data_IF_640226709801
#
_entry.id   IF_640226709801
#
_cell.length_a   1.000
_cell.length_b   1.000
_cell.length_c   1.000
_cell.angle_alpha   90.00
_cell.angle_beta   90.00
_cell.angle_gamma   90.00
#
_symmetry.space_group_name_H-M   'P 1'
#
loop_
_entity.id
_entity.type
_entity.pdbx_description
1 polymer ?
#
# COMPACT_ATOMS: atom_id res chain seq x y z
N UNK A 1 9.47 -7.63 9.49
CA UNK A 1 7.88 -7.88 9.45
C UNK A 1 7.99 -6.82 7.59
N UNK A 2 5.89 -7.04 7.51
CA UNK A 2 5.90 -6.04 6.34
C UNK A 2 6.26 -4.96 5.97
N UNK A 3 6.44 -4.42 7.28
CA UNK A 3 6.56 -2.72 7.39
C UNK A 3 8.53 -2.58 7.11
N UNK A 4 9.42 -3.65 7.59
CA UNK A 4 10.47 -3.55 7.63
C UNK A 4 10.75 -3.27 5.77
N UNK A 5 10.01 -4.72 5.27
CA UNK A 5 10.39 -4.64 3.61
C UNK A 5 10.22 -3.66 3.11
N UNK A 6 8.79 -3.25 3.08
CA UNK A 6 8.48 -1.48 2.80
C UNK A 6 9.83 -0.33 2.96
N UNK A 7 9.91 -0.30 3.99
CA UNK A 7 10.78 0.34 3.93
C UNK A 7 12.48 0.34 3.54
N UNK A 8 12.88 -1.09 3.00
CA UNK A 8 13.69 -1.41 2.47
C UNK A 8 13.90 -1.00 1.25
N UNK A 9 12.45 -1.49 0.89
CA UNK A 9 12.13 -1.30 -0.61
C UNK A 9 12.28 0.63 -0.74
N UNK A 10 11.45 1.15 -0.30
CA UNK A 10 11.72 3.07 -0.30
C UNK A 10 13.49 3.46 -0.37
N UNK A 11 14.17 2.28 0.65
CA UNK A 11 15.32 3.16 0.65
C UNK A 11 16.20 2.43 -0.42
N UNK A 12 15.89 1.30 -1.19
CA UNK A 12 16.71 0.83 -2.46
C UNK A 12 16.07 1.74 -3.86
N UNK A 13 14.69 2.28 -3.73
CA UNK A 13 14.69 3.03 -4.64
C UNK A 13 15.14 5.00 -4.52
N UNK A 14 14.96 5.04 -3.35
CA UNK A 14 15.81 6.69 -2.60
C UNK A 14 17.51 5.81 -3.82
N UNK A 15 18.12 4.89 -3.59
CA UNK A 15 19.47 4.70 -3.66
C UNK A 15 19.62 4.92 -5.25
N UNK A 16 18.75 4.16 -5.92
CA UNK A 16 18.82 4.02 -7.40
C UNK A 16 18.23 5.45 -8.03
N UNK A 17 17.50 6.15 -7.21
CA UNK A 17 17.29 7.67 -7.50
C UNK A 17 18.47 8.53 -8.00
N UNK A 18 19.45 8.46 -6.91
CA UNK A 18 20.23 9.09 -5.99
C UNK A 18 21.81 8.54 -6.97
N UNK A 19 21.60 7.54 -7.66
CA UNK A 19 22.89 6.88 -7.99
C UNK A 19 23.82 7.78 -9.16
N UNK A 20 24.97 7.35 -8.96
CA UNK A 20 26.11 8.16 -9.97
C UNK A 20 27.16 6.96 -10.29
N UNK A 21 27.04 7.14 -11.40
CA UNK A 21 28.33 6.04 -11.81
C UNK A 21 29.74 7.39 -11.32
N UNK A 22 30.95 6.34 -11.17
CA UNK A 22 32.19 7.14 -10.82
C UNK A 22 32.95 6.91 -12.52
N UNK A 23 32.75 8.04 -12.76
CA UNK A 23 33.25 8.34 -14.23
C UNK A 23 34.76 8.35 -14.11
N UNK A 24 35.00 8.21 -15.67
CA UNK A 24 36.99 8.63 -15.53
C UNK A 24 37.16 9.91 -16.51
N UNK A 25 37.36 11.01 -15.22
CA UNK A 25 37.53 12.55 -16.03
C UNK A 25 36.09 13.44 -15.57
N UNK A 26 35.83 14.36 -15.90
CA UNK A 26 34.95 15.56 -15.66
C UNK A 26 33.78 15.32 -15.71
N UNK A 27 33.64 14.75 -16.88
CA UNK A 27 32.44 14.62 -17.91
C UNK A 27 31.72 12.77 -18.02
N UNK A 28 30.57 12.74 -18.15
CA UNK A 28 29.48 11.42 -18.02
C UNK A 28 29.58 11.36 -19.93
N UNK A 29 29.93 9.86 -20.01
CA UNK A 29 29.20 9.68 -21.28
C UNK A 29 27.90 9.49 -21.69
N UNK A 30 26.96 9.86 -22.84
CA UNK A 30 25.69 9.44 -22.93
C UNK A 30 25.19 8.36 -22.42
N UNK A 31 26.01 7.18 -22.97
CA UNK A 31 25.42 6.03 -22.23
C UNK A 31 25.59 6.12 -20.52
N UNK A 32 26.28 6.69 -19.93
CA UNK A 32 26.08 6.86 -18.18
C UNK A 32 25.03 8.01 -17.83
N UNK A 33 24.91 8.51 -18.81
CA UNK A 33 24.04 9.49 -18.52
C UNK A 33 22.54 8.93 -18.95
N UNK A 34 22.19 8.00 -19.38
CA UNK A 34 21.23 7.09 -20.35
C UNK A 34 20.96 6.52 -19.10
N UNK A 35 21.57 5.82 -18.71
CA UNK A 35 21.36 4.62 -18.09
C UNK A 35 21.74 5.12 -16.62
N UNK A 36 21.89 6.13 -15.94
CA UNK A 36 21.62 6.55 -14.90
C UNK A 36 20.22 7.08 -14.41
N UNK A 37 19.23 8.09 -15.72
CA UNK A 37 18.32 8.25 -16.00
C UNK A 37 17.59 7.32 -15.61
N UNK A 38 17.57 5.77 -16.50
CA UNK A 38 16.79 4.32 -16.62
C UNK A 38 16.92 4.00 -15.10
N UNK A 39 17.80 3.97 -14.24
CA UNK A 39 17.40 3.78 -12.69
C UNK A 39 16.77 5.31 -12.14
N UNK A 40 17.03 6.44 -12.29
CA UNK A 40 15.78 7.12 -11.62
C UNK A 40 14.33 6.91 -12.27
N UNK A 41 13.94 6.72 -13.42
CA UNK A 41 12.56 5.79 -14.01
C UNK A 41 12.23 4.77 -13.18
N UNK A 42 12.96 3.83 -12.88
CA UNK A 42 12.96 2.31 -12.34
C UNK A 42 12.79 3.04 -10.60
N UNK A 43 13.23 3.50 -10.05
CA UNK A 43 13.01 4.34 -8.51
C UNK A 43 11.71 4.60 -8.50
N UNK A 44 11.50 5.70 -9.56
CA UNK A 44 10.06 5.93 -9.76
C UNK A 44 8.84 4.82 -10.01
N UNK A 45 9.14 4.05 -10.40
CA UNK A 45 8.29 2.65 -10.68
C UNK A 45 8.11 1.97 -9.07
N UNK A 46 9.13 2.06 -8.77
CA UNK A 46 9.23 1.32 -7.37
C UNK A 46 8.49 1.84 -6.15
N UNK A 47 8.89 3.10 -6.19
CA UNK A 47 7.51 3.94 -5.72
C UNK A 47 6.48 4.01 -5.67
N UNK A 48 6.11 4.25 -6.98
CA UNK A 48 4.69 4.52 -7.18
C UNK A 48 4.10 2.90 -6.99
N UNK A 49 4.61 1.39 -7.05
CA UNK A 49 4.23 0.00 -6.73
C UNK A 49 4.12 0.09 -5.51
N UNK A 50 5.01 0.94 -4.22
CA UNK A 50 5.15 0.72 -2.99
C UNK A 50 3.65 1.17 -2.20
N UNK A 51 3.43 2.58 -2.91
CA UNK A 51 2.18 3.30 -2.38
C UNK A 51 0.99 2.75 -2.82
N UNK A 52 1.01 1.95 -3.78
CA UNK A 52 -0.06 1.51 -4.18
C UNK A 52 -0.33 -0.11 -3.31
N UNK A 53 0.33 -0.71 -2.93
CA UNK A 53 1.07 -1.56 -2.21
C UNK A 53 0.12 -1.51 -0.86
N UNK A 54 0.60 -0.21 -0.10
CA UNK A 54 -0.09 0.61 1.37
C UNK A 54 -1.75 0.84 0.89
N UNK A 55 -1.71 1.32 -0.12
CA UNK A 55 -3.12 1.58 -0.11
C UNK A 55 -4.43 0.34 -0.31
N UNK A 56 -3.77 -0.83 -0.98
CA UNK A 56 -4.51 -1.89 -1.04
C UNK A 56 -4.41 -2.81 0.29
N UNK A 57 -3.42 -2.26 1.19
CA UNK A 57 -3.66 -3.08 2.35
C UNK A 57 -4.29 -2.15 3.34
N UNK A 58 -4.51 -1.31 3.29
CA UNK A 58 -5.23 -0.07 4.14
C UNK A 58 -6.79 -0.26 3.71
N UNK A 59 -6.70 -0.53 2.15
CA UNK A 59 -8.50 -1.14 1.76
C UNK A 59 -8.92 -2.32 2.46
N UNK A 60 -8.15 -3.52 2.26
CA UNK A 60 -8.34 -4.27 2.89
C UNK A 60 -8.49 -4.37 4.51
N UNK A 61 -8.06 -3.27 5.12
CA UNK A 61 -8.69 -3.39 6.26
C UNK A 61 -9.75 -2.63 6.92
N UNK A 62 -9.65 -2.19 5.50
CA UNK A 62 -11.16 -0.92 5.74
C UNK A 62 -12.64 -1.69 6.02
N UNK A 63 -12.27 -2.90 4.46
CA UNK A 63 -13.18 -3.78 4.16
C UNK A 63 -13.62 -4.61 5.10
N UNK A 64 -12.59 -5.44 5.76
CA UNK A 64 -12.70 -5.83 7.06
C UNK A 64 -13.52 -5.66 8.49
N UNK A 65 -12.88 -3.94 8.47
CA UNK A 65 -13.90 -3.61 9.78
C UNK A 65 -15.56 -3.55 9.39
N UNK A 66 -15.59 -2.38 8.09
CA UNK A 66 -16.72 -2.44 7.41
C UNK A 66 -18.04 -4.04 7.49
N UNK A 67 -17.23 -5.05 7.23
CA UNK A 67 -17.96 -6.56 7.58
C UNK A 67 -18.47 -7.11 9.01
N UNK A 68 -17.21 -6.79 10.11
CA UNK A 68 -17.60 -6.61 11.31
C UNK A 68 -18.57 -6.04 11.75
N UNK A 69 -18.80 -4.60 11.38
CA UNK A 69 -19.73 -3.47 11.70
C UNK A 69 -20.95 -3.89 10.80
N UNK A 70 -21.27 -3.88 9.56
CA UNK A 70 -22.41 -4.85 8.89
C UNK A 70 -22.85 -6.09 9.83
N UNK A 71 -21.84 -7.30 10.14
CA UNK A 71 -22.51 -8.28 11.01
C UNK A 71 -22.99 -7.74 12.29
N UNK A 72 -22.76 -6.85 13.51
CA UNK A 72 -23.30 -6.40 14.02
C UNK A 72 -24.44 -5.84 13.93
N UNK A 73 -24.55 -4.83 12.89
CA UNK A 73 -25.81 -3.94 12.67
C UNK A 73 -26.76 -5.29 12.75
N UNK A 74 -26.47 -6.52 11.34
CA UNK A 74 -27.79 -7.52 11.24
C UNK A 74 -27.97 -8.44 12.50
N UNK A 75 -27.48 -8.82 13.38
CA UNK A 75 -27.31 -9.34 14.51
C UNK A 75 -28.34 -8.56 15.92
N UNK A 76 -27.97 -7.41 15.79
CA UNK A 76 -29.11 -6.01 16.29
C UNK A 76 -30.10 -6.49 16.02
N UNK A 77 -30.24 -6.16 14.35
CA UNK A 77 -31.88 -6.22 13.97
C UNK A 77 -32.98 -7.16 13.90
N UNK A 78 -31.89 -8.25 13.85
CA UNK A 78 -32.14 -9.82 14.50
C UNK A 78 -33.15 -9.86 15.67
N UNK A 79 -32.40 -9.31 16.74
CA UNK A 79 -33.04 -9.50 18.06
C UNK A 79 -33.75 -8.61 18.00
N UNK A 80 -33.81 -7.31 17.35
CA UNK A 80 -35.11 -6.46 17.94
C UNK A 80 -36.06 -7.04 16.99
N UNK A 81 -36.50 -7.47 15.88
CA UNK A 81 -37.35 -8.58 15.20
C UNK A 81 -37.99 -9.68 16.33
N UNK A 82 -37.34 -10.48 17.02
CA UNK A 82 -37.29 -11.38 17.79
C UNK A 82 -38.19 -10.88 19.19
N UNK A 83 -38.03 -9.50 19.91
CA UNK A 83 -38.70 -8.72 20.60
C UNK A 83 -40.00 -8.64 20.24
N UNK A 84 -40.14 -7.95 19.06
CA UNK A 84 -41.97 -7.80 18.59
C UNK A 84 -42.42 -8.34 18.64
N UNK A 85 -41.85 -10.26 18.08
CA UNK A 85 -43.06 -10.83 17.69
C UNK A 85 -43.20 -11.68 19.18
N UNK A 86 -42.23 -11.80 20.06
CA UNK A 86 -42.51 -11.94 21.70
C UNK A 86 -43.63 -11.46 22.20
N UNK A 87 -43.59 -9.83 22.08
CA UNK A 87 -44.94 -9.16 22.87
C UNK A 87 -46.17 -9.23 21.92
N UNK A 88 -46.17 -9.84 20.75
CA UNK A 88 -47.60 -9.86 20.61
C UNK A 88 -48.01 -11.78 20.39
N UNK A 89 -47.61 -12.19 21.30
CA UNK A 89 -47.98 -13.85 21.49
C UNK A 89 -48.90 -13.56 23.44
N UNK A 90 -49.08 -12.55 23.93
CA UNK A 90 -50.21 -12.56 24.78
C UNK A 90 -51.30 -12.27 24.81
#
# INVERSE_FOLDING_TARGET
SLTDLSAAKRKFADSLNEFKFRCIGDAETDDEICIAKSLQEFATVLRNLEDERMRMDAKKKYDKETEKYCGVLEKHLNLSSKKKESQLQE
#
